data_IF_090255352613
#
_entry.id   IF_090255352613
#
_cell.length_a   1.000
_cell.length_b   1.000
_cell.length_c   1.000
_cell.angle_alpha   90.00
_cell.angle_beta   90.00
_cell.angle_gamma   90.00
#
_symmetry.space_group_name_H-M   'P 1'
#
loop_
_entity.id
_entity.type
_entity.pdbx_description
1 polymer ?
#
# COMPACT_ATOMS: atom_id res chain seq x y z
N UNK A 1 13.72 -18.68 12.51
CA UNK A 1 12.88 -17.46 12.34
C UNK A 1 12.65 -16.72 11.26
N UNK A 2 12.02 -16.93 10.56
CA UNK A 2 11.14 -16.60 9.43
C UNK A 2 11.53 -14.89 9.53
N UNK A 3 12.54 -14.24 9.02
CA UNK A 3 12.57 -12.98 8.61
C UNK A 3 11.88 -12.91 7.05
N UNK A 4 10.60 -12.41 7.80
CA UNK A 4 9.60 -12.02 6.42
C UNK A 4 10.03 -10.77 6.15
N UNK A 5 11.03 -10.80 5.11
CA UNK A 5 11.39 -9.79 4.51
C UNK A 5 10.25 -9.00 3.80
N UNK A 6 10.12 -7.38 4.42
CA UNK A 6 9.54 -6.52 4.45
C UNK A 6 9.38 -6.46 2.82
N UNK A 7 8.27 -6.44 2.05
CA UNK A 7 7.62 -6.34 0.37
C UNK A 7 7.43 -5.22 0.36
N UNK A 8 7.72 -4.66 -0.94
CA UNK A 8 6.79 -3.11 -0.89
C UNK A 8 5.62 -3.69 -1.88
N UNK A 9 4.68 -3.15 -1.18
CA UNK A 9 2.98 -3.62 -1.61
C UNK A 9 2.51 -1.88 -2.39
N UNK A 10 1.87 -1.98 -3.19
CA UNK A 10 1.34 -0.73 -3.75
C UNK A 10 -0.50 -0.90 -3.03
N UNK A 11 -0.86 -0.11 -2.75
CA UNK A 11 -2.43 -0.05 -2.59
C UNK A 11 -2.93 0.84 -2.87
N UNK A 12 -3.73 0.35 -4.31
CA UNK A 12 -4.41 1.03 -4.50
C UNK A 12 -5.99 1.59 -4.52
N UNK A 13 -6.92 2.51 -4.87
CA UNK A 13 -8.48 2.82 -3.77
C UNK A 13 -9.17 3.47 -5.00
N UNK A 14 -10.14 3.46 -4.92
CA UNK A 14 -10.42 3.83 -6.20
C UNK A 14 -10.72 5.68 -5.82
N UNK A 15 -11.01 6.00 -4.93
CA UNK A 15 -11.41 6.92 -4.44
C UNK A 15 -9.89 7.44 -3.77
N UNK A 16 -9.19 7.05 -3.64
CA UNK A 16 -7.60 7.47 -2.92
C UNK A 16 -6.61 7.53 -3.97
N UNK A 17 -5.70 8.19 -3.75
CA UNK A 17 -4.35 8.11 -4.25
C UNK A 17 -3.75 6.51 -4.13
N UNK A 18 -3.35 6.03 -5.01
CA UNK A 18 -2.22 5.15 -4.59
C UNK A 18 -0.87 5.44 -3.62
N UNK A 19 -1.09 4.58 -2.57
CA UNK A 19 0.06 4.27 -1.41
C UNK A 19 1.09 2.91 -1.66
N UNK A 20 2.32 3.42 -1.72
CA UNK A 20 3.35 2.21 -1.87
C UNK A 20 3.53 2.13 -0.39
N UNK A 21 3.16 0.46 0.33
CA UNK A 21 4.03 0.50 1.72
C UNK A 21 4.94 -0.49 1.76
N UNK A 22 5.92 -0.31 2.54
CA UNK A 22 6.69 -1.73 2.98
C UNK A 22 6.15 -2.60 4.01
N UNK A 23 5.85 -3.42 4.17
CA UNK A 23 5.16 -4.25 4.62
C UNK A 23 5.55 -5.68 4.56
N UNK A 24 5.51 -6.41 5.60
CA UNK A 24 5.96 -8.24 5.50
C UNK A 24 4.55 -8.75 4.83
N UNK A 25 3.69 -8.41 4.93
CA UNK A 25 2.16 -8.83 4.33
C UNK A 25 0.94 -7.59 3.48
N UNK A 26 0.79 -8.47 2.71
CA UNK A 26 -0.88 -7.39 2.22
C UNK A 26 -1.67 -6.77 3.18
N UNK A 27 -1.76 -7.67 4.56
CA UNK A 27 -2.76 -7.28 5.39
C UNK A 27 -1.97 -5.88 6.46
N UNK A 28 -0.90 -5.79 6.69
CA UNK A 28 -0.53 -4.94 6.89
C UNK A 28 0.03 -3.45 6.21
N UNK A 29 0.46 -3.91 4.29
CA UNK A 29 0.24 -3.08 3.83
C UNK A 29 -0.89 -2.23 3.14
N UNK A 30 -1.99 -2.92 3.45
CA UNK A 30 -3.43 -2.33 3.77
C UNK A 30 -3.86 -1.63 5.17
N UNK A 31 -2.96 -2.25 6.01
CA UNK A 31 -3.36 -1.40 7.35
C UNK A 31 -2.08 0.04 7.33
N UNK A 32 -1.15 -0.04 6.60
CA UNK A 32 -0.43 1.26 6.75
C UNK A 32 -0.94 2.16 5.48
N UNK A 33 -1.54 2.02 4.43
CA UNK A 33 -1.81 2.62 3.36
C UNK A 33 -3.60 3.29 4.02
N UNK A 34 -4.02 2.76 4.66
CA UNK A 34 -5.15 3.12 5.20
C UNK A 34 -5.24 4.09 6.22
N UNK A 35 -3.83 4.34 7.21
CA UNK A 35 -3.19 4.91 8.10
C UNK A 35 -2.64 6.08 7.03
N UNK A 36 -2.42 5.93 6.27
CA UNK A 36 -1.58 7.39 5.21
C UNK A 36 -2.89 8.30 4.81
N UNK A 37 -3.59 7.22 4.24
CA UNK A 37 -5.44 8.05 4.18
C UNK A 37 -5.60 8.68 5.04
N UNK A 38 -5.90 8.05 6.95
CA UNK A 38 -6.81 8.55 7.98
C UNK A 38 -8.36 8.07 8.04
N UNK A 39 -7.95 6.89 7.20
CA UNK A 39 -9.31 6.14 7.14
C UNK A 39 -9.23 4.75 7.76
N UNK A 40 -10.82 4.40 8.26
CA UNK A 40 -10.51 2.94 8.75
C UNK A 40 -9.94 2.18 7.78
N UNK A 41 -9.37 1.09 8.17
CA UNK A 41 -8.56 -0.11 7.38
C UNK A 41 -9.57 -1.11 6.89
N UNK A 42 -10.63 -0.73 7.91
CA UNK A 42 -11.69 -2.24 7.34
C UNK A 42 -12.75 -2.17 6.99
N UNK A 43 -12.64 -0.65 6.39
CA UNK A 43 -13.60 -0.22 5.37
C UNK A 43 -13.43 -0.03 3.90
N UNK A 44 -11.87 0.56 3.79
CA UNK A 44 -10.93 0.50 2.57
C UNK A 44 -10.62 -1.12 2.24
N UNK A 45 -10.29 -1.70 3.04
CA UNK A 45 -9.69 -2.92 2.31
C UNK A 45 -10.49 -3.70 2.04
N UNK A 46 -12.08 -3.53 1.64
CA UNK A 46 -12.85 -4.15 0.67
C UNK A 46 -12.58 -3.56 -0.52
N UNK A 47 -12.22 -2.42 -0.94
CA UNK A 47 -12.19 -1.87 -1.68
C UNK A 47 -10.71 -1.33 -2.70
N UNK A 48 -10.10 -1.98 -1.21
CA UNK A 48 -8.27 -1.80 -1.77
C UNK A 48 -8.02 -3.15 -2.79
N UNK A 49 -7.16 -2.16 -3.65
CA UNK A 49 -6.21 -3.80 -4.59
C UNK A 49 -4.80 -3.38 -4.00
N UNK A 50 -4.55 -4.74 -3.39
CA UNK A 50 -3.07 -4.53 -3.62
C UNK A 50 -1.86 -5.49 -4.65
N UNK A 51 -1.01 -4.38 -4.92
CA UNK A 51 -0.38 -4.84 -5.89
C UNK A 51 1.29 -5.39 -4.90
N UNK A 52 1.64 -6.49 -5.19
CA UNK A 52 2.73 -6.84 -4.92
C UNK A 52 4.04 -6.38 -5.90
N UNK A 53 5.11 -5.32 -5.74
CA UNK A 53 5.92 -4.89 -6.52
C UNK A 53 7.34 -5.62 -6.23
N UNK A 54 7.50 -6.46 -5.53
CA UNK A 54 8.68 -7.41 -4.85
C UNK A 54 9.48 -6.33 -3.94
N UNK A 55 10.88 -6.80 -4.04
CA UNK A 55 11.74 -6.18 -2.96
C UNK A 55 11.91 -4.75 -3.33
N UNK A 56 11.42 -3.98 -2.31
CA UNK A 56 11.26 -2.88 -2.00
C UNK A 56 11.90 -1.72 -2.73
N UNK A 57 11.82 -1.30 -4.45
CA UNK A 57 11.98 -0.35 -4.53
C UNK A 57 12.42 1.06 -4.14
N UNK A 58 13.68 1.91 -3.96
CA UNK A 58 13.28 3.07 -3.60
C UNK A 58 12.06 3.87 -3.54
N UNK A 59 10.96 4.54 -3.46
CA UNK A 59 10.18 4.85 -4.05
C UNK A 59 10.22 6.11 -4.44
N UNK A 60 10.51 6.02 -5.81
CA UNK A 60 10.73 7.29 -6.77
C UNK A 60 8.83 7.80 -7.14
N UNK A 61 8.67 8.58 -6.21
CA UNK A 61 7.56 10.12 -6.27
C UNK A 61 6.95 10.49 -7.51
N UNK A 62 6.21 8.84 -8.08
CA UNK A 62 5.43 9.57 -9.52
C UNK A 62 4.45 10.49 -8.92
N UNK A 63 3.97 11.54 -8.28
CA UNK A 63 3.70 12.40 -8.41
C UNK A 63 2.92 12.28 -10.09
N UNK A 64 1.51 12.63 -10.24
CA UNK A 64 1.25 13.15 -11.45
C UNK A 64 0.53 12.18 -12.40
N UNK A 65 -0.99 12.11 -12.46
CA UNK A 65 -1.42 12.85 -13.30
C UNK A 65 -3.35 12.86 -13.10
N UNK A 66 -4.22 13.41 -12.78
CA UNK A 66 -5.27 13.89 -12.68
C UNK A 66 -5.80 15.30 -13.05
N UNK A 67 -6.02 15.22 -14.49
CA UNK A 67 -6.39 16.18 -15.40
C UNK A 67 -5.80 17.42 -14.65
#
# INVERSE_FOLDING_TARGET
>A
MSDKEARLFEVQHPERPAVQVQAVDRLRAIAAAAREWGDRWTEVARDCEVSDLGPAPEQKRKSRRTT
#
